data_IF_417612091995
#
_entry.id   IF_417612091995
#
_cell.length_a   1.000
_cell.length_b   1.000
_cell.length_c   1.000
_cell.angle_alpha   90.00
_cell.angle_beta   90.00
_cell.angle_gamma   90.00
#
_symmetry.space_group_name_H-M   'P 1'
#
loop_
_entity.id
_entity.type
_entity.pdbx_description
1 polymer ?
#
# COMPACT_ATOMS: atom_id res chain seq x y z
N UNK A 1 12.09 -5.03 4.46
CA UNK A 1 10.68 -5.50 4.23
C UNK A 1 10.73 -7.07 3.58
N UNK A 2 11.73 -6.94 2.72
CA UNK A 2 12.33 -8.24 2.12
C UNK A 2 12.96 -9.26 2.78
N UNK A 3 12.60 -10.08 3.49
CA UNK A 3 13.09 -11.26 4.17
C UNK A 3 12.27 -11.70 5.37
N UNK A 4 10.53 -11.08 5.36
CA UNK A 4 9.56 -11.68 6.46
C UNK A 4 8.86 -12.21 5.79
N UNK A 5 8.85 -14.06 5.82
CA UNK A 5 7.92 -14.50 4.48
C UNK A 5 6.52 -14.54 5.21
N UNK A 6 6.30 -14.80 6.89
CA UNK A 6 5.14 -14.59 7.67
C UNK A 6 4.43 -13.35 7.01
N UNK A 7 3.04 -13.59 6.45
CA UNK A 7 2.16 -12.66 5.80
C UNK A 7 1.36 -11.97 7.38
N UNK A 8 1.51 -12.60 8.34
CA UNK A 8 0.32 -12.18 9.94
C UNK A 8 2.00 -10.75 10.50
N UNK A 9 2.78 -10.99 10.25
CA UNK A 9 3.93 -10.73 11.10
C UNK A 9 4.13 -9.65 10.10
N UNK A 10 4.04 -9.37 9.04
CA UNK A 10 4.34 -8.49 8.22
C UNK A 10 2.89 -7.39 8.43
N UNK A 11 1.51 -8.12 8.06
CA UNK A 11 0.73 -7.47 8.63
C UNK A 11 0.82 -6.41 10.10
N UNK A 12 0.82 -6.95 10.93
CA UNK A 12 1.56 -6.14 12.31
C UNK A 12 2.33 -4.90 11.77
N UNK A 13 3.75 -5.13 10.81
CA UNK A 13 4.48 -4.28 11.07
C UNK A 13 3.88 -2.90 9.80
N UNK A 14 3.04 -3.63 9.26
CA UNK A 14 2.35 -2.26 8.00
C UNK A 14 1.20 -1.52 8.69
N UNK A 15 1.02 -1.94 10.34
CA UNK A 15 -0.04 -1.30 10.90
C UNK A 15 0.50 0.06 11.78
N UNK A 16 -0.46 0.73 11.45
CA UNK A 16 0.29 2.52 11.53
C UNK A 16 1.21 2.67 11.07
N UNK A 17 1.95 2.05 9.74
CA UNK A 17 2.81 2.40 9.24
C UNK A 17 3.04 3.98 8.29
N UNK A 18 1.78 3.84 8.04
CA UNK A 18 1.26 4.93 6.83
C UNK A 18 0.33 5.83 7.50
N UNK A 19 0.04 7.50 7.76
CA UNK A 19 -0.56 8.29 7.85
C UNK A 19 -1.25 8.99 6.98
N UNK A 20 -2.48 9.85 6.82
CA UNK A 20 -2.65 10.64 6.03
C UNK A 20 -4.21 11.49 6.64
N UNK A 21 -3.50 12.81 6.58
CA UNK A 21 -4.19 13.81 6.90
C UNK A 21 -5.98 13.87 6.13
N UNK A 22 -6.83 13.76 7.05
CA UNK A 22 -8.46 13.85 6.53
C UNK A 22 -8.48 14.26 5.41
N UNK A 23 -8.90 13.74 4.30
CA UNK A 23 -9.76 14.23 3.27
C UNK A 23 -8.98 14.90 2.27
N UNK A 24 -7.80 14.53 2.38
CA UNK A 24 -6.60 15.40 1.57
C UNK A 24 -6.72 14.40 0.34
N UNK A 25 -7.23 13.50 -0.20
CA UNK A 25 -7.37 13.04 -1.12
C UNK A 25 -8.68 12.85 -1.81
N UNK A 26 -10.10 14.03 -1.33
CA UNK A 26 -10.87 13.94 -1.50
C UNK A 26 -11.25 14.39 -3.11
N UNK A 27 -12.03 13.50 -3.68
CA UNK A 27 -11.97 13.90 -5.24
C UNK A 27 -10.68 13.75 -6.10
N UNK A 28 -10.02 13.10 -6.00
CA UNK A 28 -8.67 13.09 -6.14
C UNK A 28 -8.73 11.61 -7.07
N UNK A 29 -7.60 11.34 -8.21
CA UNK A 29 -7.91 10.59 -8.85
C UNK A 29 -6.26 10.00 -8.53
N UNK A 30 -6.18 8.82 -7.52
CA UNK A 30 -5.31 8.22 -7.20
C UNK A 30 -3.98 7.18 -8.12
N UNK A 31 -2.24 7.31 -8.14
CA UNK A 31 -1.99 6.19 -8.74
C UNK A 31 -0.87 5.71 -7.90
N UNK A 32 -0.81 4.27 -7.04
CA UNK A 32 -0.23 3.91 -6.41
C UNK A 32 1.03 2.91 -6.66
N UNK A 33 1.92 3.14 -6.55
CA UNK A 33 3.54 2.45 -7.19
C UNK A 33 4.02 1.65 -5.82
N UNK A 34 4.00 0.12 -6.27
CA UNK A 34 4.28 -0.45 -5.21
C UNK A 34 5.13 -1.43 -6.17
N UNK A 35 6.00 -2.30 -4.91
CA UNK A 35 6.94 -3.47 -5.37
C UNK A 35 6.49 -4.90 -5.01
N UNK A 36 5.45 -4.89 -4.21
CA UNK A 36 4.40 -5.66 -3.59
C UNK A 36 3.37 -5.84 -3.18
N UNK A 37 2.38 -6.94 -3.96
CA UNK A 37 1.05 -6.56 -3.92
C UNK A 37 0.50 -6.37 -2.46
N UNK A 38 1.19 -6.80 -1.30
CA UNK A 38 1.39 -7.57 0.00
C UNK A 38 1.12 -5.66 0.58
N UNK A 39 1.68 -4.70 0.23
CA UNK A 39 1.95 -3.83 1.24
C UNK A 39 0.35 -2.68 0.77
N UNK A 40 0.05 -2.85 -0.86
CA UNK A 40 -1.19 -2.34 -1.11
C UNK A 40 -2.40 -1.99 0.31
N UNK A 41 -2.34 -3.46 0.53
CA UNK A 41 -3.70 -3.42 1.35
C UNK A 41 -3.60 -2.71 2.66
N UNK A 42 -2.74 -2.76 3.10
CA UNK A 42 -2.68 -1.50 4.42
C UNK A 42 -2.47 -0.11 3.89
N UNK A 43 -1.91 0.37 2.77
CA UNK A 43 -2.68 1.52 2.36
C UNK A 43 -4.01 1.98 1.74
N UNK A 44 -4.54 0.83 1.44
CA UNK A 44 -6.03 0.88 0.94
C UNK A 44 -6.98 1.49 1.78
N UNK A 45 -6.85 1.12 3.03
CA UNK A 45 -7.46 1.36 4.21
C UNK A 45 -7.73 2.89 4.45
N UNK A 46 -6.31 3.55 4.21
CA UNK A 46 -5.98 4.66 4.48
C UNK A 46 -6.08 5.50 3.90
N UNK A 47 -6.17 5.33 2.22
CA UNK A 47 -6.47 5.79 0.83
C UNK A 47 -7.93 6.13 0.92
N UNK A 48 -8.55 5.14 1.06
CA UNK A 48 -10.30 4.72 1.27
C UNK A 48 -11.08 5.67 2.08
N UNK A 49 -10.66 5.63 3.27
CA UNK A 49 -11.56 6.03 4.85
C UNK A 49 -10.97 7.29 5.20
N UNK A 50 -9.48 7.30 5.48
CA UNK A 50 -8.80 8.74 5.94
C UNK A 50 -8.79 9.76 4.29
N UNK A 51 -8.83 9.55 3.12
CA UNK A 51 -8.22 9.67 2.46
C UNK A 51 -9.97 10.72 1.24
N UNK A 52 -10.71 9.30 1.35
CA UNK A 52 -11.93 9.73 0.30
C UNK A 52 -11.46 9.85 -1.27
N UNK A 53 -10.29 9.50 -1.52
CA UNK A 53 -10.20 8.97 -2.88
C UNK A 53 -11.24 8.59 -3.95
N UNK A 54 -11.06 9.25 -5.12
CA UNK A 54 -12.48 9.03 -6.03
C UNK A 54 -11.76 7.58 -6.34
N UNK A 55 -11.22 7.83 -7.36
CA UNK A 55 -10.40 6.62 -7.90
C UNK A 55 -8.95 6.05 -7.52
N UNK A 56 -8.43 4.87 -7.26
CA UNK A 56 -7.39 4.51 -6.96
C UNK A 56 -7.00 3.41 -8.19
N UNK A 57 -6.13 3.93 -8.48
CA UNK A 57 -4.94 2.87 -9.50
C UNK A 57 -3.37 2.63 -8.53
N UNK A 58 -3.51 1.12 -9.21
CA UNK A 58 -2.19 0.77 -8.46
C UNK A 58 -1.68 -0.18 -9.66
N UNK A 59 0.05 0.19 -9.37
CA UNK A 59 0.82 -0.32 -10.59
C UNK A 59 2.13 -0.92 -9.71
N UNK A 60 1.79 -2.50 -9.97
CA UNK A 60 2.82 -3.09 -8.86
C UNK A 60 4.26 -3.06 -10.00
N UNK A 61 5.25 -2.90 -9.23
CA UNK A 61 6.30 -3.28 -10.27
C UNK A 61 7.34 -3.93 -9.81
N UNK A 62 7.40 -5.53 -9.54
CA UNK A 62 7.92 -6.34 -9.41
C UNK A 62 9.15 -6.82 -10.24
N UNK A 63 10.05 -6.72 -9.55
CA UNK A 63 11.61 -7.47 -10.88
C UNK A 63 11.65 -8.82 -9.74
N UNK A 64 11.58 -9.66 -10.26
CA UNK A 64 11.58 -10.94 -9.61
C UNK A 64 13.48 -11.34 -9.53
N UNK A 65 13.84 -11.65 -8.55
CA UNK A 65 15.08 -11.97 -8.43
C UNK A 65 15.33 -13.31 -9.21
N UNK A 66 16.33 -13.02 -9.57
CA UNK A 66 16.83 -14.61 -10.42
C UNK A 66 17.86 -14.77 -9.37
N UNK A 67 17.73 -15.86 -8.44
CA UNK A 67 19.42 -16.37 -7.66
C UNK A 67 20.00 -17.07 -8.61
N UNK A 68 20.96 -16.40 -9.58
CA UNK A 68 22.11 -16.93 -10.21
C UNK A 68 23.42 -16.78 -8.91
#
# INVERSE_FOLDING_TARGET
>A
MKGIDDPAKRKQLLDGAFGLQNGHLTGKNILLFDDLYVTLSAAWDIITNQGKAKNVYVLTITKTRSKR
#
